data_IF_125840742902
#
_entry.id   IF_125840742902
#
_cell.length_a   1.000
_cell.length_b   1.000
_cell.length_c   1.000
_cell.angle_alpha   90.00
_cell.angle_beta   90.00
_cell.angle_gamma   90.00
#
_symmetry.space_group_name_H-M   'P 1'
#
loop_
_entity.id
_entity.type
_entity.pdbx_description
1 polymer ?
#
# COMPACT_ATOMS: atom_id res chain seq x y z
N UNK A 1 -38.35 -2.36 -2.97
CA UNK A 1 -37.49 -3.11 -2.19
C UNK A 1 -36.54 -3.34 -4.16
N UNK A 2 -35.69 -2.18 -4.51
CA UNK A 2 -34.79 -2.53 -5.47
C UNK A 2 -33.60 -1.33 -5.32
N UNK A 3 -32.38 -1.88 -4.92
CA UNK A 3 -31.65 -0.59 -5.42
C UNK A 3 -30.12 -2.08 -5.47
N UNK A 4 -30.63 -1.92 -6.69
CA UNK A 4 -29.46 -1.47 -8.01
C UNK A 4 -27.90 -1.55 -7.29
N UNK A 5 -27.11 -2.50 -7.97
CA UNK A 5 -25.91 -2.80 -8.64
C UNK A 5 -25.03 -1.47 -8.69
N UNK A 6 -24.52 -1.55 -6.73
CA UNK A 6 -23.40 -1.11 -6.65
C UNK A 6 -22.15 -2.01 -7.62
N UNK A 7 -21.72 -1.23 -8.38
CA UNK A 7 -20.49 -1.95 -9.15
C UNK A 7 -19.65 -0.97 -8.05
N UNK A 8 -19.23 -2.28 -7.43
CA UNK A 8 -17.71 -2.37 -6.48
C UNK A 8 -16.91 -2.75 -7.39
N UNK A 9 -16.58 -1.81 -8.36
CA UNK A 9 -15.09 -1.50 -9.23
C UNK A 9 -14.60 -1.94 -7.76
N UNK A 10 -13.68 -3.06 -7.82
CA UNK A 10 -13.22 -4.11 -6.53
C UNK A 10 -11.64 -3.23 -6.31
N UNK A 11 -11.52 -1.93 -6.01
CA UNK A 11 -10.18 -1.18 -5.37
C UNK A 11 -10.14 -1.85 -4.44
N UNK A 12 -9.29 -2.50 -4.26
CA UNK A 12 -8.04 -3.36 -3.63
C UNK A 12 -7.32 -1.81 -2.96
N UNK A 13 -7.60 -1.59 -1.73
CA UNK A 13 -7.48 -0.48 -1.26
C UNK A 13 -6.50 -0.81 -0.05
N UNK A 14 -5.56 -0.16 0.10
CA UNK A 14 -4.71 -0.17 1.55
C UNK A 14 -4.81 -0.62 2.27
N UNK A 15 -4.88 -1.28 3.75
CA UNK A 15 -4.93 -1.46 4.87
C UNK A 15 -4.41 -0.28 5.87
N UNK A 16 -4.35 0.63 6.18
CA UNK A 16 -3.56 1.34 6.74
C UNK A 16 -3.83 1.83 8.01
N UNK A 17 -2.55 1.61 9.05
CA UNK A 17 -2.45 1.89 10.75
C UNK A 17 -1.59 3.07 10.22
N UNK A 18 -1.44 3.77 10.77
CA UNK A 18 -0.68 5.18 10.46
C UNK A 18 -1.78 6.27 11.05
N UNK A 19 -1.00 6.74 12.41
CA UNK A 19 -1.36 7.82 13.09
C UNK A 19 -2.13 8.99 12.61
N UNK A 20 -2.82 9.44 13.07
CA UNK A 20 -3.50 10.90 12.04
C UNK A 20 -1.95 12.16 12.82
N UNK A 21 -1.37 12.46 12.07
CA UNK A 21 -0.49 13.75 11.92
C UNK A 21 1.51 13.15 12.15
N UNK A 22 1.03 11.40 12.28
CA UNK A 22 2.34 10.82 11.79
C UNK A 22 3.25 11.77 10.83
N UNK A 23 4.43 11.33 11.16
CA UNK A 23 5.39 12.26 9.70
C UNK A 23 6.72 11.02 9.54
N UNK A 24 6.90 10.26 9.90
CA UNK A 24 8.26 9.10 9.91
C UNK A 24 7.53 8.18 9.08
N UNK A 25 8.83 7.65 9.15
CA UNK A 25 8.94 6.56 8.18
C UNK A 25 7.75 5.94 7.80
N UNK A 26 7.23 5.04 7.35
CA UNK A 26 6.33 4.40 6.80
C UNK A 26 6.78 3.02 5.70
N UNK A 27 6.36 1.82 6.64
CA UNK A 27 6.75 0.52 5.90
C UNK A 27 5.28 -0.15 4.84
N UNK A 28 5.54 -0.47 3.97
CA UNK A 28 4.45 -0.59 3.34
C UNK A 28 5.04 -2.25 3.21
N UNK A 29 3.82 -3.70 3.06
CA UNK A 29 4.07 -4.46 3.21
C UNK A 29 2.98 -4.85 2.31
N UNK A 30 3.43 -5.54 1.21
CA UNK A 30 2.62 -6.32 -0.09
C UNK A 30 2.48 -7.41 0.12
N UNK A 31 1.21 -8.23 -0.17
CA UNK A 31 0.58 -9.28 -0.10
C UNK A 31 0.43 -10.48 -1.67
N UNK A 32 1.05 -11.64 -1.96
CA UNK A 32 1.05 -12.16 -3.16
C UNK A 32 0.14 -12.93 -2.67
N UNK A 33 -1.11 -13.99 -3.42
CA UNK A 33 -1.33 -15.19 -3.58
C UNK A 33 0.05 -16.33 -3.22
N UNK A 34 -0.05 -17.57 -2.54
CA UNK A 34 0.86 -18.26 -2.43
C UNK A 34 2.05 -17.49 -0.97
N UNK A 35 1.60 -16.75 -0.22
CA UNK A 35 2.17 -16.32 0.85
C UNK A 35 3.67 -15.45 1.00
N UNK A 36 3.95 -15.12 -0.13
CA UNK A 36 5.21 -13.98 -0.34
C UNK A 36 4.50 -12.99 0.28
N UNK A 37 5.67 -12.37 0.95
CA UNK A 37 5.42 -11.06 1.10
C UNK A 37 6.72 -9.99 0.80
N UNK A 38 6.25 -8.85 0.33
CA UNK A 38 7.33 -7.93 -0.29
C UNK A 38 7.35 -6.49 0.85
N UNK A 39 8.28 -5.91 0.95
CA UNK A 39 8.45 -4.86 2.56
C UNK A 39 8.83 -3.93 1.57
N UNK A 40 8.57 -2.49 1.26
CA UNK A 40 9.57 -1.20 1.42
C UNK A 40 8.64 -0.29 2.48
N UNK A 41 10.29 0.19 2.79
CA UNK A 41 9.93 1.62 3.78
C UNK A 41 10.47 2.84 3.16
N UNK A 42 9.35 3.99 3.54
CA UNK A 42 9.53 4.63 2.64
C UNK A 42 9.11 5.80 3.33
N UNK A 43 9.84 7.18 3.00
CA UNK A 43 10.24 8.19 4.21
C UNK A 43 9.10 8.78 4.70
N UNK A 44 7.81 8.63 4.34
CA UNK A 44 6.42 9.35 4.47
C UNK A 44 5.70 8.59 3.87
N UNK A 45 4.21 9.23 4.71
CA UNK A 45 3.15 8.14 4.52
C UNK A 45 2.92 8.34 3.15
N UNK A 46 2.41 9.38 2.20
CA UNK A 46 2.37 9.71 0.96
C UNK A 46 3.29 9.31 -0.06
N UNK A 47 4.34 8.87 -0.08
CA UNK A 47 5.13 8.04 -0.46
C UNK A 47 4.59 6.42 -0.65
N UNK A 48 4.41 6.24 0.87
CA UNK A 48 4.16 4.68 0.79
C UNK A 48 2.85 4.49 0.56
N UNK A 49 1.84 5.36 0.59
CA UNK A 49 0.28 5.38 -0.31
C UNK A 49 0.75 5.11 -1.54
N UNK A 50 1.62 5.90 -2.37
CA UNK A 50 1.39 5.71 -3.91
C UNK A 50 2.09 4.63 -3.94
N UNK A 51 3.36 3.99 -3.22
CA UNK A 51 3.57 2.25 -3.46
C UNK A 51 2.78 1.65 -3.44
N UNK A 52 2.20 1.59 -2.41
CA UNK A 52 0.52 0.69 -2.13
C UNK A 52 -0.11 0.64 -3.27
N UNK A 53 -0.59 2.05 -3.92
CA UNK A 53 -1.41 2.19 -4.85
C UNK A 53 -0.82 1.60 -6.17
N UNK A 54 0.68 1.56 -6.65
CA UNK A 54 0.96 0.86 -7.75
C UNK A 54 0.85 -0.58 -7.54
N UNK A 55 1.50 -1.03 -6.31
CA UNK A 55 1.42 -2.62 -5.95
C UNK A 55 -0.27 -2.98 -5.90
N UNK A 56 -1.35 -2.69 -5.59
CA UNK A 56 -2.35 -3.11 -5.75
C UNK A 56 -2.79 -3.02 -7.40
N UNK A 57 -2.46 -2.20 -8.45
CA UNK A 57 -2.96 -1.72 -9.44
C UNK A 57 -2.52 -3.40 -10.03
N UNK A 58 -3.86 -3.91 -10.50
CA UNK A 58 -3.38 -5.15 -11.54
C UNK A 58 -2.73 -5.15 -12.65
N UNK A 59 -2.59 -3.79 -13.08
CA UNK A 59 -1.32 -4.14 -14.72
C UNK A 59 -0.59 -4.02 -14.43
N UNK A 60 0.14 -2.90 -12.65
CA UNK A 60 1.56 -2.67 -12.42
C UNK A 60 2.18 -3.78 -11.49
N UNK A 61 1.66 -3.73 -10.09
CA UNK A 61 2.21 -4.75 -9.11
C UNK A 61 1.15 -6.02 -9.16
N UNK A 62 0.19 -6.12 -8.97
CA UNK A 62 -0.21 -7.38 -9.33
C UNK A 62 -0.59 -7.68 -7.69
N UNK A 63 -0.93 -6.93 -7.05
CA UNK A 63 -0.55 -7.46 -5.61
C UNK A 63 -2.30 -7.19 -4.91
N UNK A 64 -2.21 -8.48 -4.04
CA UNK A 64 -3.72 -8.44 -3.65
C UNK A 64 -4.17 -7.54 -2.26
N UNK A 65 -3.17 -7.62 -1.54
CA UNK A 65 -3.23 -6.88 -0.14
C UNK A 65 -2.10 -5.75 -0.28
N UNK A 66 -1.94 -4.70 0.37
CA UNK A 66 -1.02 -3.71 1.01
C UNK A 66 -1.59 -3.01 1.92
N UNK A 67 -0.76 -3.32 2.90
CA UNK A 67 -0.70 -2.44 4.71
C UNK A 67 -0.10 -1.87 4.91
N UNK A 68 -0.48 -0.76 5.09
CA UNK A 68 1.05 0.54 5.54
C UNK A 68 0.66 1.01 6.76
N UNK A 69 1.89 0.61 7.64
CA UNK A 69 1.94 0.93 9.56
C UNK A 69 3.27 2.22 9.22
N UNK A 70 3.28 2.56 10.43
CA UNK A 70 4.27 3.44 11.00
C UNK A 70 5.59 2.19 11.54
N UNK A 71 6.78 3.17 11.10
CA UNK A 71 7.91 2.04 11.61
C UNK A 71 8.93 3.18 11.92
N UNK A 72 10.03 2.84 12.47
CA UNK A 72 11.34 3.40 13.23
C UNK A 72 12.50 2.06 12.19
N UNK A 73 11.85 1.86 10.90
CA UNK A 73 13.23 1.02 10.12
C UNK A 73 13.72 1.73 9.38
N UNK A 74 15.04 1.28 8.66
CA UNK A 74 15.93 2.19 7.69
C UNK A 74 14.82 2.36 6.73
N UNK A 75 15.06 3.83 6.09
CA UNK A 75 14.53 3.76 4.78
C UNK A 75 15.33 2.69 3.64
N UNK A 76 14.21 2.25 2.69
CA UNK A 76 14.77 1.52 1.60
C UNK A 76 14.58 1.96 0.41
N UNK A 77 13.55 2.92 -0.07
CA UNK A 77 13.13 3.26 -0.69
C UNK A 77 13.19 5.02 -0.67
N UNK A 78 13.50 6.07 -1.43
CA UNK A 78 13.33 7.11 -0.92
C UNK A 78 12.13 7.72 -1.58
N UNK A 79 11.54 7.24 -2.95
CA UNK A 79 10.41 7.58 -3.40
C UNK A 79 9.82 6.13 -3.79
N UNK A 80 8.53 6.55 -4.11
CA UNK A 80 7.59 5.62 -4.76
C UNK A 80 7.81 4.85 -6.34
N UNK A 81 8.63 5.72 -6.85
CA UNK A 81 9.49 5.76 -8.54
C UNK A 81 10.33 4.30 -8.18
N UNK A 82 11.53 4.44 -7.32
CA UNK A 82 12.26 3.22 -7.22
C UNK A 82 11.74 2.18 -6.75
N UNK A 83 10.30 1.97 -6.51
CA UNK A 83 10.05 0.95 -6.28
C UNK A 83 8.91 0.02 -7.26
N UNK A 84 9.56 0.80 -8.49
CA UNK A 84 8.75 0.22 -9.99
C UNK A 84 10.04 -0.49 -10.68
#
# INVERSE_FOLDING_TARGET
MNSLLNGDEHRLDAEVHVSVGYKGACRVTLEVSWGKEYVAVLPCFDEAKRVANLALNPIVGGFQSATITETTDAITHECAEEWL
#
